data_IF_503034375012
#
_entry.id   IF_503034375012
#
_cell.length_a   1.000
_cell.length_b   1.000
_cell.length_c   1.000
_cell.angle_alpha   90.00
_cell.angle_beta   90.00
_cell.angle_gamma   90.00
#
_symmetry.space_group_name_H-M   'P 1'
#
loop_
_entity.id
_entity.type
_entity.pdbx_description
1 polymer ?
#
# COMPACT_ATOMS: atom_id res chain seq x y z
N UNK A 1 -20.27 -0.76 0.53
CA UNK A 1 -20.32 -1.26 -1.19
C UNK A 1 -19.51 -2.43 -0.44
N UNK A 2 -19.26 -3.48 -1.58
CA UNK A 2 -18.69 -4.40 -1.29
C UNK A 2 -17.06 -4.55 -1.58
N UNK A 3 -16.35 -3.37 -2.50
CA UNK A 3 -15.10 -2.84 -2.73
C UNK A 3 -14.74 -2.33 -1.04
N UNK A 4 -15.45 -1.15 -0.73
CA UNK A 4 -15.41 -0.61 0.45
C UNK A 4 -15.17 -1.96 1.98
N UNK A 5 -16.00 -2.39 1.60
CA UNK A 5 -15.81 -4.10 2.58
C UNK A 5 -14.81 -4.75 2.42
N UNK A 6 -14.32 -4.91 1.49
CA UNK A 6 -13.20 -5.91 1.14
C UNK A 6 -11.87 -5.12 1.93
N UNK A 7 -11.69 -3.66 1.34
CA UNK A 7 -10.60 -3.21 1.92
C UNK A 7 -10.43 -3.23 3.51
N UNK A 8 -11.32 -3.52 4.24
CA UNK A 8 -11.37 -3.47 5.60
C UNK A 8 -10.30 -4.85 5.74
N UNK A 9 -10.06 -5.56 5.14
CA UNK A 9 -9.38 -6.99 5.13
C UNK A 9 -7.92 -6.51 4.98
N UNK A 10 -7.13 -7.14 6.55
CA UNK A 10 -5.81 -6.84 6.40
C UNK A 10 -4.60 -7.83 5.26
N UNK A 11 -5.12 -7.58 4.00
CA UNK A 11 -4.62 -8.72 3.20
C UNK A 11 -3.54 -7.87 2.37
N UNK A 12 -2.25 -8.87 1.58
CA UNK A 12 -1.64 -8.32 0.82
C UNK A 12 -1.87 -7.74 -0.81
N UNK A 13 -1.33 -6.42 -0.69
CA UNK A 13 -1.70 -5.65 -1.78
C UNK A 13 0.01 -6.11 -2.48
N UNK A 14 -0.42 -6.03 -4.05
CA UNK A 14 0.44 -5.96 -4.43
C UNK A 14 0.99 -4.61 -5.94
N UNK A 15 1.64 -4.01 -5.55
CA UNK A 15 1.67 -2.57 -6.38
C UNK A 15 2.49 -2.69 -7.62
N UNK A 16 1.72 -2.45 -8.85
CA UNK A 16 2.87 -2.01 -9.65
C UNK A 16 3.13 -0.56 -9.90
N UNK A 17 3.83 -0.12 -10.06
CA UNK A 17 4.79 1.06 -10.74
C UNK A 17 5.57 0.73 -12.01
N UNK A 18 5.77 2.02 -12.47
CA UNK A 18 6.58 2.06 -13.70
C UNK A 18 7.56 2.79 -13.83
N UNK A 19 8.96 1.72 -14.06
CA UNK A 19 10.32 1.92 -14.03
C UNK A 19 10.76 2.80 -15.03
N UNK A 20 11.77 3.48 -14.32
CA UNK A 20 12.57 4.28 -16.12
C UNK A 20 12.31 3.54 -17.17
N UNK A 21 12.40 2.36 -17.27
CA UNK A 21 12.47 1.94 -19.08
C UNK A 21 11.30 1.22 -19.38
N UNK A 22 10.03 2.06 -18.63
CA UNK A 22 8.62 1.52 -19.15
C UNK A 22 7.79 0.13 -18.52
N UNK A 23 9.08 -0.94 -17.44
CA UNK A 23 8.29 -1.85 -16.90
C UNK A 23 7.68 -1.58 -15.85
N UNK A 24 6.77 -2.63 -15.26
CA UNK A 24 5.83 -2.38 -14.33
C UNK A 24 7.25 -3.03 -13.33
N UNK A 25 7.30 -2.41 -12.10
CA UNK A 25 7.70 -2.96 -11.10
C UNK A 25 6.91 -3.36 -9.76
N UNK A 26 6.66 -4.27 -9.86
CA UNK A 26 5.84 -4.83 -8.76
C UNK A 26 5.86 -5.33 -7.58
N UNK A 27 5.72 -5.18 -6.07
CA UNK A 27 5.68 -5.53 -5.12
C UNK A 27 4.64 -5.44 -3.90
N UNK A 28 5.09 -6.90 -2.71
CA UNK A 28 3.80 -7.19 -2.03
C UNK A 28 4.57 -5.96 -0.90
N UNK A 29 2.84 -5.52 -0.36
CA UNK A 29 2.76 -4.55 0.91
C UNK A 29 2.02 -4.18 1.32
N UNK A 30 1.51 -3.81 2.87
CA UNK A 30 0.45 -3.48 3.53
C UNK A 30 0.25 -2.59 2.67
N UNK A 31 -1.30 -2.22 3.36
CA UNK A 31 -2.22 -0.98 2.86
C UNK A 31 -3.17 -0.91 3.62
N UNK A 32 -3.64 0.25 4.05
CA UNK A 32 -5.14 0.71 4.65
C UNK A 32 -6.21 1.24 3.72
N UNK A 33 -7.13 1.49 4.07
CA UNK A 33 -8.02 2.32 2.99
C UNK A 33 -8.27 3.45 4.12
N UNK A 34 -7.91 4.47 3.21
CA UNK A 34 -8.38 6.19 4.27
C UNK A 34 -9.14 6.56 3.04
N UNK A 35 -10.57 6.63 3.50
CA UNK A 35 -12.09 7.58 2.09
C UNK A 35 -11.95 6.63 1.41
N UNK A 36 -11.78 7.49 0.57
CA UNK A 36 -11.87 6.81 -1.22
C UNK A 36 -10.35 6.52 -1.68
N UNK A 37 -8.99 6.36 -1.11
CA UNK A 37 -7.89 6.27 -1.14
C UNK A 37 -7.44 4.89 -0.55
N UNK A 38 -6.15 4.87 -1.08
CA UNK A 38 -5.70 3.31 -0.35
C UNK A 38 -3.96 3.96 -0.08
N UNK A 39 -3.73 4.04 1.42
CA UNK A 39 -2.31 4.46 1.88
C UNK A 39 -1.58 3.13 1.87
N UNK A 40 -0.18 3.55 1.42
CA UNK A 40 0.87 1.95 1.69
C UNK A 40 1.97 2.77 2.64
N UNK A 41 2.71 2.43 3.32
CA UNK A 41 3.31 2.44 4.06
C UNK A 41 4.95 2.28 3.33
N UNK A 42 6.57 3.21 3.03
CA UNK A 42 7.48 2.41 2.78
C UNK A 42 8.06 3.66 3.42
N UNK A 43 9.37 2.72 2.96
CA UNK A 43 11.07 3.24 3.00
C UNK A 43 11.21 4.07 2.26
N UNK A 44 11.53 6.34 2.37
CA UNK A 44 11.63 6.58 1.34
C UNK A 44 13.17 6.31 0.90
N UNK A 45 13.99 5.31 1.18
CA UNK A 45 15.38 5.11 0.11
C UNK A 45 14.50 3.71 -0.89
N UNK A 46 13.85 3.37 -0.86
CA UNK A 46 13.44 2.64 -1.91
C UNK A 46 12.68 2.99 -3.24
N UNK A 47 13.49 2.12 -4.50
CA UNK A 47 12.94 2.65 -5.66
C UNK A 47 11.93 2.80 -5.78
N UNK A 48 10.64 2.37 -5.64
CA UNK A 48 9.79 2.85 -6.06
C UNK A 48 9.06 4.15 -5.66
N UNK A 49 9.91 4.59 -4.74
CA UNK A 49 9.25 6.34 -4.27
C UNK A 49 9.68 7.07 -5.65
N UNK A 50 11.37 6.93 -6.14
CA UNK A 50 11.72 7.58 -7.14
C UNK A 50 10.72 7.32 -8.41
N UNK A 51 10.14 6.05 -8.75
CA UNK A 51 9.33 5.94 -9.48
C UNK A 51 8.26 6.35 -9.77
N UNK A 52 7.18 6.60 -8.65
CA UNK A 52 6.29 6.97 -8.40
C UNK A 52 6.43 8.69 -8.90
N UNK A 53 7.58 9.56 -8.34
CA UNK A 53 7.96 10.57 -8.12
C UNK A 53 7.92 11.10 -10.03
N UNK A 54 8.46 10.15 -10.38
CA UNK A 54 8.58 10.36 -12.29
C UNK A 54 7.21 10.10 -12.85
N UNK A 55 6.99 8.87 -12.37
CA UNK A 55 5.54 8.65 -13.26
C UNK A 55 4.52 7.78 -12.17
N UNK A 56 2.86 9.08 -11.98
CA UNK A 56 2.20 8.52 -10.82
C UNK A 56 1.76 7.32 -11.38
N UNK A 57 1.58 6.75 -12.78
CA UNK A 57 0.18 5.31 -13.11
C UNK A 57 0.76 4.26 -12.44
N UNK A 58 -0.02 3.75 -11.71
CA UNK A 58 0.06 2.84 -11.02
C UNK A 58 -1.08 2.01 -10.96
N UNK A 59 -0.75 0.39 -10.45
CA UNK A 59 -2.03 -0.75 -10.03
C UNK A 59 -1.74 -1.30 -9.11
N UNK A 60 -2.73 -1.82 -8.18
CA UNK A 60 -2.93 -2.38 -7.38
C UNK A 60 -3.54 -3.70 -7.18
N UNK A 61 -3.01 -4.76 -7.10
CA UNK A 61 -3.70 -6.21 -6.56
C UNK A 61 -4.04 -6.61 -5.87
N UNK A 62 -5.11 -6.32 -5.34
CA UNK A 62 -5.42 -7.34 -3.61
C UNK A 62 -6.74 -8.52 -3.76
N UNK A 63 -5.43 -9.73 -2.94
CA UNK A 63 -6.61 -10.67 -2.93
C UNK A 63 -6.38 -11.42 -4.54
N UNK A 64 -7.66 -12.26 -5.13
CA UNK A 64 -7.77 -13.34 -5.80
C UNK A 64 -6.93 -14.18 -5.97
N UNK A 65 -5.75 -14.58 -5.08
CA UNK A 65 -5.15 -16.06 -4.69
C UNK A 65 -5.22 -16.94 -3.29
N UNK A 66 -6.62 -16.29 -2.90
CA UNK A 66 -7.24 -17.82 -2.42
C UNK A 66 -8.04 -18.56 -2.94
N UNK A 67 -8.42 -19.47 -1.61
CA UNK A 67 -9.53 -20.90 -2.95
C UNK A 67 -10.84 -19.68 -2.83
N UNK A 68 -11.20 -18.99 -2.35
CA UNK A 68 -12.33 -18.46 -2.47
C UNK A 68 -12.71 -17.13 -4.11
N UNK A 69 -10.96 -16.87 -4.22
CA UNK A 69 -10.99 -16.62 -5.51
C UNK A 69 -11.55 -15.02 -5.86
N UNK A 70 -11.92 -14.31 -4.59
CA UNK A 70 -12.68 -12.92 -5.05
C UNK A 70 -11.08 -12.09 -4.40
N UNK A 71 -11.14 -11.19 -5.03
CA UNK A 71 -9.93 -10.41 -5.75
C UNK A 71 -10.62 -8.92 -6.81
N UNK A 72 -9.71 -8.01 -6.14
CA UNK A 72 -9.56 -6.41 -6.97
C UNK A 72 -8.57 -6.22 -7.87
N UNK A 73 -8.57 -5.59 -9.17
CA UNK A 73 -7.59 -5.05 -9.56
C UNK A 73 -8.09 -3.41 -9.52
N UNK A 74 -7.01 -2.59 -8.88
CA UNK A 74 -7.59 -1.05 -8.81
C UNK A 74 -6.29 -0.33 -9.73
N UNK A 75 -6.99 0.55 -10.73
CA UNK A 75 -6.03 1.63 -11.25
C UNK A 75 -6.46 2.94 -11.03
N UNK A 76 -4.76 3.24 -10.83
CA UNK A 76 -4.94 4.70 -10.58
C UNK A 76 -3.32 5.86 -10.58
N UNK A 77 -3.38 6.44 -9.37
CA UNK A 77 -1.87 7.27 -9.23
C UNK A 77 -1.83 7.28 -7.70
N UNK A 78 -0.46 7.44 -7.95
CA UNK A 78 0.22 7.36 -6.52
C UNK A 78 0.90 8.50 -6.34
N UNK A 79 1.01 8.94 -5.28
CA UNK A 79 1.94 10.32 -4.74
C UNK A 79 2.64 10.30 -3.09
N UNK A 80 3.58 10.18 -3.10
CA UNK A 80 4.58 10.25 -2.22
C UNK A 80 4.05 11.32 -1.22
N UNK A 81 3.90 10.95 0.33
CA UNK A 81 3.38 12.14 0.93
C UNK A 81 4.20 11.39 2.61
N UNK A 82 4.45 12.60 3.47
CA UNK A 82 4.96 12.85 4.77
C UNK A 82 4.42 11.93 5.79
N UNK A 83 4.45 11.39 6.45
CA UNK A 83 3.66 10.52 7.28
C UNK A 83 3.88 11.30 8.95
N UNK A 84 3.24 12.11 9.39
CA UNK A 84 3.41 12.97 10.77
C UNK A 84 2.92 12.31 11.84
N UNK A 85 3.97 12.59 12.81
CA UNK A 85 3.65 11.92 13.82
C UNK A 85 3.59 10.56 13.85
N UNK A 86 4.18 9.45 12.63
CA UNK A 86 4.23 8.14 12.56
C UNK A 86 2.72 7.42 12.44
N UNK A 87 1.80 8.52 12.12
CA UNK A 87 0.58 8.24 12.57
C UNK A 87 0.21 6.77 11.46
N UNK A 88 0.64 6.60 10.16
CA UNK A 88 0.11 5.48 9.62
C UNK A 88 1.36 4.70 9.59
N UNK A 89 2.51 4.58 10.10
CA UNK A 89 3.02 3.84 10.51
C UNK A 89 2.99 2.67 11.89
N UNK A 90 2.23 3.82 12.73
CA UNK A 90 1.40 2.75 13.80
C UNK A 90 -0.10 2.22 13.40
N UNK A 91 -0.80 3.10 13.12
CA UNK A 91 -1.97 2.30 11.97
C UNK A 91 -1.97 1.08 11.44
N UNK A 92 -0.97 0.93 10.82
CA UNK A 92 -0.62 0.30 9.79
C UNK A 92 -0.32 -1.07 10.48
N UNK A 93 1.15 -1.13 11.30
CA UNK A 93 1.38 -2.18 12.45
C UNK A 93 0.33 -2.65 13.19
N UNK A 94 -0.61 -1.90 13.12
CA UNK A 94 -1.61 -2.39 14.13
C UNK A 94 -2.15 -3.31 13.24
N UNK A 95 -2.46 -2.70 12.06
CA UNK A 95 -3.33 -3.60 11.52
C UNK A 95 -3.36 -5.15 11.13
N UNK A 96 -1.73 -5.37 10.65
CA UNK A 96 -1.51 -6.65 10.56
C UNK A 96 -0.59 -7.31 11.53
N UNK A 97 -0.67 -6.67 12.78
CA UNK A 97 0.04 -7.26 13.63
C UNK A 97 -0.55 -7.34 14.92
N UNK A 98 0.14 -8.12 15.36
CA UNK A 98 -0.45 -8.18 17.21
C UNK A 98 0.13 -7.16 18.04
N UNK A 99 -0.52 -6.41 19.17
CA UNK A 99 -0.02 -5.14 19.89
C UNK A 99 1.34 -5.52 20.48
N UNK A 100 1.65 -6.36 20.99
CA UNK A 100 2.72 -6.73 21.30
C UNK A 100 3.96 -6.66 20.39
N UNK A 101 3.60 -7.39 19.39
CA UNK A 101 5.18 -6.99 18.35
C UNK A 101 4.79 -6.05 17.53
N UNK A 102 3.60 -5.61 17.46
CA UNK A 102 3.59 -4.24 17.30
C UNK A 102 3.98 -2.94 17.94
N UNK A 103 4.35 -3.09 18.72
CA UNK A 103 4.72 -2.18 19.54
C UNK A 103 6.20 -1.96 19.44
N UNK A 104 6.88 -3.24 19.36
CA UNK A 104 8.10 -3.53 19.14
C UNK A 104 8.65 -3.14 17.93
N UNK A 105 7.96 -3.35 16.58
CA UNK A 105 8.40 -3.19 15.65
C UNK A 105 7.86 -1.42 15.02
N UNK A 106 7.57 -0.71 15.53
CA UNK A 106 7.04 0.76 15.36
C UNK A 106 8.09 1.10 16.00
N UNK A 107 8.61 0.63 17.72
CA UNK A 107 9.71 1.46 17.60
C UNK A 107 10.77 0.89 17.62
N UNK A 108 10.66 -0.02 16.45
CA UNK A 108 12.42 -0.11 16.05
C UNK A 108 12.38 0.80 14.61
N UNK A 109 11.23 0.57 13.69
CA UNK A 109 11.30 1.33 12.71
C UNK A 109 11.39 2.75 12.28
N UNK A 110 10.69 3.19 13.96
CA UNK A 110 11.06 4.80 13.73
C UNK A 110 11.78 5.53 14.03
N UNK A 111 12.92 4.63 14.14
CA UNK A 111 14.38 4.91 14.23
C UNK A 111 15.50 4.85 13.27
N UNK A 112 15.08 3.21 12.40
CA UNK A 112 16.02 2.71 11.94
C UNK A 112 15.57 2.81 10.14
N UNK A 113 14.41 3.44 10.10
CA UNK A 113 13.41 3.55 8.79
C UNK A 113 13.65 4.67 8.36
N UNK A 114 13.73 5.23 6.97
CA UNK A 114 13.09 6.63 7.29
C UNK A 114 11.45 6.45 6.48
N UNK A 115 10.42 6.03 7.14
CA UNK A 115 9.16 6.06 6.53
C UNK A 115 7.96 7.36 6.13
N UNK A 116 7.50 6.94 5.05
CA UNK A 116 6.66 7.67 4.76
C UNK A 116 5.54 7.04 3.97
N UNK A 117 4.27 7.66 3.56
CA UNK A 117 3.34 7.00 2.82
C UNK A 117 3.19 7.13 1.15
N UNK A 118 2.68 5.87 0.64
CA UNK A 118 2.21 6.27 -0.34
C UNK A 118 0.51 6.50 -0.49
N UNK A 119 -0.12 6.96 -1.05
CA UNK A 119 -1.48 7.58 -1.56
C UNK A 119 -1.56 6.83 -2.88
N UNK A 120 -2.66 6.31 -3.05
CA UNK A 120 -3.13 5.61 -4.23
C UNK A 120 -4.49 6.26 -4.40
N UNK A 121 -4.68 6.65 -5.56
CA UNK A 121 -6.25 7.17 -6.13
C UNK A 121 -6.77 6.37 -6.84
N UNK A 122 -7.49 6.04 -6.46
CA UNK A 122 -8.64 4.96 -6.89
C UNK A 122 -9.10 5.61 -8.46
N UNK A 123 -8.37 5.08 -9.69
CA UNK A 123 -9.24 5.65 -11.15
C UNK A 123 -10.74 4.61 -11.41
N UNK A 124 -10.75 3.82 -11.17
CA UNK A 124 -11.19 2.33 -11.50
C UNK A 124 -10.88 1.40 -11.22
N UNK A 125 -11.55 0.51 -10.79
CA UNK A 125 -11.81 -1.18 -9.96
C UNK A 125 -12.39 -2.10 -11.08
N UNK A 126 -11.58 -3.16 -10.57
CA UNK A 126 -12.32 -4.24 -11.48
C UNK A 126 -11.96 -5.39 -10.82
N UNK A 127 -13.42 -6.20 -10.36
CA UNK A 127 -13.31 -7.61 -9.52
C UNK A 127 -12.55 -8.45 -10.70
N UNK A 128 -11.69 -9.55 -10.30
CA UNK A 128 -10.73 -10.15 -10.70
C UNK A 128 -11.35 -11.97 -9.84
N UNK A 129 -11.42 -12.79 -10.65
CA UNK A 129 -12.28 -13.97 -9.77
C UNK A 129 -10.99 -14.85 -9.49
#
# INVERSE_FOLDING_TARGET
DAVRDYLKKPLIARLSVIDPNGYPHTVPLWFAPDGDDIVIISDRKTKKIGYIAANPKASLSIGGDGLEGTGYLFKGQCFNEEDPGFKWLSDMTYRYEEKEQADKDIELWRTTLDMMIIRFKIESVVKVA
#
